data_IF_879369613466
#
_entry.id   IF_879369613466
#
_cell.length_a   1.000
_cell.length_b   1.000
_cell.length_c   1.000
_cell.angle_alpha   90.00
_cell.angle_beta   90.00
_cell.angle_gamma   90.00
#
_symmetry.space_group_name_H-M   'P 1'
#
loop_
_entity.id
_entity.type
_entity.pdbx_description
1 polymer ?
#
# COMPACT_ATOMS: atom_id res chain seq x y z
N UNK A 1 20.44 -4.75 10.87
CA UNK A 1 20.27 -4.06 11.26
C UNK A 1 19.21 -3.13 11.57
N UNK A 2 18.52 -2.76 12.47
CA UNK A 2 17.35 -1.56 12.98
C UNK A 2 16.68 -0.90 12.44
N UNK A 3 17.49 -0.15 11.34
CA UNK A 3 16.53 0.02 10.09
C UNK A 3 16.16 0.00 8.86
N UNK A 4 16.84 -1.66 8.77
CA UNK A 4 16.20 -2.96 8.02
C UNK A 4 14.79 -3.70 8.15
N UNK A 5 14.78 -3.46 9.78
CA UNK A 5 13.74 -4.20 10.44
C UNK A 5 12.50 -3.55 10.41
N UNK A 6 12.95 -2.06 10.86
CA UNK A 6 12.14 -1.13 10.63
C UNK A 6 11.11 -0.76 9.39
N UNK A 7 12.42 -0.32 8.49
CA UNK A 7 11.14 -0.86 6.94
C UNK A 7 10.69 -1.95 6.59
N UNK A 8 11.15 -3.07 7.07
CA UNK A 8 10.65 -4.10 6.48
C UNK A 8 9.32 -4.34 7.44
N UNK A 9 9.29 -3.87 8.67
CA UNK A 9 8.05 -4.11 9.77
C UNK A 9 6.63 -2.97 8.75
N UNK A 10 7.15 -1.86 8.78
CA UNK A 10 6.62 -0.94 8.25
C UNK A 10 5.76 -0.96 6.97
N UNK A 11 6.77 -1.41 6.19
CA UNK A 11 6.19 -2.07 4.67
C UNK A 11 5.44 -3.13 4.83
N UNK A 12 5.27 -4.20 5.52
CA UNK A 12 4.36 -5.04 5.86
C UNK A 12 2.70 -4.95 6.65
N UNK A 13 3.32 -3.95 7.93
CA UNK A 13 1.93 -3.31 8.51
C UNK A 13 1.28 -2.30 7.31
N UNK A 14 2.07 -1.41 6.31
CA UNK A 14 1.24 -1.25 5.37
C UNK A 14 0.57 -2.05 3.87
N UNK A 15 1.20 -2.81 3.81
CA UNK A 15 0.38 -4.79 2.82
C UNK A 15 -0.58 -4.93 3.24
N UNK A 16 -0.78 -4.89 5.00
CA UNK A 16 -2.10 -5.50 5.17
C UNK A 16 -2.72 -4.58 5.30
N UNK A 17 -2.78 -3.58 5.50
CA UNK A 17 -3.96 -2.69 5.63
C UNK A 17 -4.36 -2.17 4.16
N UNK A 18 -3.45 -2.21 3.70
CA UNK A 18 -3.83 -2.27 1.79
C UNK A 18 -4.42 -3.66 1.48
N UNK A 19 -4.71 -4.70 1.86
CA UNK A 19 -4.93 -5.35 2.13
C UNK A 19 -6.46 -5.86 2.73
N UNK A 20 -6.72 -5.30 3.94
CA UNK A 20 -7.64 -5.01 4.43
C UNK A 20 -8.73 -3.86 3.83
N UNK A 21 -8.24 -2.78 2.97
CA UNK A 21 -9.25 -1.97 2.18
C UNK A 21 -9.77 -2.61 1.12
N UNK A 22 -8.74 -3.11 0.19
CA UNK A 22 -8.92 -4.04 -0.98
C UNK A 22 -10.44 -5.07 -0.70
N UNK A 23 -10.22 -5.64 0.48
CA UNK A 23 -11.30 -6.41 0.45
C UNK A 23 -12.72 -5.44 1.48
N UNK A 24 -12.26 -4.37 2.16
CA UNK A 24 -13.77 -3.76 1.97
C UNK A 24 -14.37 -2.93 1.04
N UNK A 25 -13.63 -2.50 0.06
CA UNK A 25 -13.75 -1.73 -1.66
C UNK A 25 -14.51 -2.93 -2.26
N UNK A 26 -13.72 -4.11 -2.67
CA UNK A 26 -14.15 -5.41 -3.31
C UNK A 26 -15.46 -5.07 -2.97
N UNK A 27 -15.95 -5.69 -1.15
CA UNK A 27 -17.12 -6.13 -0.74
C UNK A 27 -17.95 -5.47 -0.85
N UNK A 28 -17.61 -4.00 -0.18
CA UNK A 28 -19.19 -3.31 0.19
C UNK A 28 -19.43 -2.71 -1.07
N UNK A 29 -17.82 -1.98 -1.95
CA UNK A 29 -18.74 -1.57 -3.46
C UNK A 29 -18.53 -1.99 -4.54
N UNK A 30 -18.52 -3.41 -4.85
CA UNK A 30 -18.44 -4.79 -5.62
C UNK A 30 -17.12 -3.38 -6.42
N UNK A 31 -16.13 -2.81 -5.97
CA UNK A 31 -15.45 -2.58 -7.44
C UNK A 31 -13.74 -3.21 -7.09
N UNK A 32 -13.32 -3.35 -8.37
CA UNK A 32 -12.56 -4.80 -8.36
C UNK A 32 -11.23 -4.57 -9.04
N UNK A 33 -11.85 -2.99 -10.30
CA UNK A 33 -10.49 -3.02 -10.87
C UNK A 33 -9.80 -1.97 -10.46
N UNK A 34 -9.97 -0.85 -9.43
CA UNK A 34 -9.01 0.37 -9.08
C UNK A 34 -8.56 -0.62 -8.19
N UNK A 35 -9.30 -0.91 -7.05
CA UNK A 35 -8.96 -2.21 -5.90
C UNK A 35 -8.15 -3.00 -6.31
N UNK A 36 -7.76 -3.24 -7.38
CA UNK A 36 -6.86 -4.49 -7.74
C UNK A 36 -5.79 -4.08 -7.87
N UNK A 37 -5.68 -2.65 -8.86
CA UNK A 37 -4.33 -1.92 -9.14
C UNK A 37 -3.66 -1.33 -7.65
N UNK A 38 -4.52 -1.14 -6.39
CA UNK A 38 -4.30 -0.62 -5.26
C UNK A 38 -2.98 -2.09 -4.66
N UNK A 39 -4.21 -2.64 -4.84
CA UNK A 39 -3.64 -4.30 -3.80
C UNK A 39 -2.10 -4.84 -4.62
N UNK A 40 -2.17 -4.58 -5.91
CA UNK A 40 -0.60 -5.05 -5.98
C UNK A 40 0.47 -4.37 -6.10
N UNK A 41 -0.35 -2.70 -6.44
CA UNK A 41 0.86 -1.67 -5.87
C UNK A 41 1.33 -1.82 -4.54
N UNK A 42 0.24 -1.78 -3.92
CA UNK A 42 0.88 -1.47 -2.31
C UNK A 42 1.33 -2.49 -1.42
N UNK A 43 1.15 -3.94 -2.13
CA UNK A 43 1.68 -5.34 -1.69
C UNK A 43 2.98 -5.32 -2.17
N UNK A 44 3.45 -4.53 -3.51
CA UNK A 44 4.63 -4.32 -3.83
C UNK A 44 5.83 -3.92 -3.42
N UNK A 45 5.45 -3.16 -2.77
CA UNK A 45 6.33 -1.91 -1.79
C UNK A 45 7.26 -2.82 -0.81
N UNK A 46 6.64 -3.77 0.33
CA UNK A 46 6.98 -4.62 1.31
C UNK A 46 7.84 -5.95 0.23
N UNK A 47 7.30 -6.14 -0.73
CA UNK A 47 8.08 -7.37 -1.58
C UNK A 47 9.56 -6.86 -1.67
N UNK A 48 9.37 -5.57 -2.47
CA UNK A 48 10.41 -5.21 -3.18
C UNK A 48 11.48 -5.17 -1.92
N UNK A 49 11.21 -4.77 -1.01
CA UNK A 49 11.75 -3.85 0.55
C UNK A 49 12.26 -5.21 1.12
N UNK A 50 11.84 -6.05 1.06
CA UNK A 50 12.47 -7.67 1.44
C UNK A 50 13.58 -8.31 0.86
N UNK A 51 13.08 -8.09 -0.72
CA UNK A 51 13.89 -8.27 -1.73
C UNK A 51 15.25 -7.20 -1.90
N UNK A 52 15.51 -6.10 -1.12
CA UNK A 52 16.40 -5.35 -1.38
C UNK A 52 17.03 -5.78 -0.12
N UNK A 53 16.33 -5.86 1.09
CA UNK A 53 17.64 -6.28 2.35
C UNK A 53 17.95 -7.71 2.34
N UNK A 54 17.65 -8.81 1.66
CA UNK A 54 17.68 -10.16 1.46
C UNK A 54 19.05 -10.05 0.09
N UNK A 55 19.00 -9.12 -0.26
CA UNK A 55 19.82 -9.11 -1.77
C UNK A 55 21.65 -8.72 -1.23
N UNK A 56 22.17 -9.36 -2.16
CA UNK A 56 23.76 -9.42 -2.23
C UNK A 56 24.60 -8.96 -2.20
N UNK A 57 24.18 -7.25 -3.29
CA UNK A 57 24.94 -6.13 -3.49
C UNK A 57 24.22 -5.11 -2.82
N UNK A 58 25.51 -3.98 -3.03
CA UNK A 58 24.49 -2.77 -2.70
C UNK A 58 23.77 -2.25 -3.67
N UNK A 59 24.30 -2.62 -5.16
CA UNK A 59 23.54 -2.27 -6.55
C UNK A 59 22.19 -2.70 -6.31
N UNK A 60 22.43 -4.13 -5.96
CA UNK A 60 21.16 -4.89 -5.72
C UNK A 60 20.03 -3.91 -4.79
N UNK A 61 20.17 -3.95 -3.79
CA UNK A 61 19.52 -3.23 -3.03
C UNK A 61 18.80 -1.91 -3.29
N UNK A 62 19.89 -1.27 -3.97
CA UNK A 62 19.49 0.61 -4.34
C UNK A 62 18.16 -0.06 -5.75
N UNK A 63 18.48 -0.80 -6.57
CA UNK A 63 17.77 -1.34 -7.48
C UNK A 63 15.99 -1.46 -6.85
N UNK A 64 16.39 -2.25 -5.74
CA UNK A 64 15.09 -2.27 -5.45
C UNK A 64 14.32 -2.00 -4.23
N UNK A 65 15.13 -0.70 -3.82
CA UNK A 65 14.50 0.43 -2.69
C UNK A 65 13.86 1.21 -3.87
N UNK A 66 14.56 1.50 -4.98
CA UNK A 66 14.24 2.02 -6.23
C UNK A 66 12.76 1.54 -6.40
N UNK A 67 12.49 0.34 -6.38
CA UNK A 67 11.13 -0.33 -7.48
C UNK A 67 10.10 0.34 -6.42
N UNK A 68 10.37 -0.01 -5.50
CA UNK A 68 9.83 0.13 -3.81
C UNK A 68 9.35 1.31 -3.81
N UNK A 69 10.11 2.37 -3.69
CA UNK A 69 9.91 3.94 -3.76
C UNK A 69 8.02 3.80 -5.05
N UNK A 70 8.78 3.71 -6.06
CA UNK A 70 8.02 3.72 -7.51
C UNK A 70 6.45 2.99 -7.34
N UNK A 71 6.18 2.05 -6.57
CA UNK A 71 5.38 1.35 -6.04
C UNK A 71 4.63 2.31 -5.37
N UNK A 72 5.54 3.02 -4.24
CA UNK A 72 5.08 3.91 -3.29
C UNK A 72 4.14 4.70 -3.90
N UNK A 73 4.60 5.35 -5.00
CA UNK A 73 4.26 6.27 -5.91
C UNK A 73 2.23 6.33 -6.42
N UNK A 74 2.58 4.93 -7.04
CA UNK A 74 1.93 4.38 -7.87
C UNK A 74 0.67 4.26 -6.70
N UNK A 75 0.64 3.66 -5.54
CA UNK A 75 -0.12 3.32 -4.68
C UNK A 75 -0.60 4.53 -4.36
N UNK A 76 -0.13 5.69 -3.93
CA UNK A 76 -0.57 6.81 -3.52
C UNK A 76 -1.51 7.23 -4.56
N UNK A 77 -1.30 7.04 -5.84
CA UNK A 77 -2.33 7.56 -7.25
C UNK A 77 -3.43 6.49 -7.08
N UNK A 78 -3.47 5.59 -6.87
CA UNK A 78 -4.67 4.79 -6.68
C UNK A 78 -5.12 4.86 -5.64
N UNK A 79 -4.93 5.36 -4.36
CA UNK A 79 -5.58 5.95 -3.57
C UNK A 79 -6.15 7.28 -3.60
N UNK A 80 -6.06 8.37 -4.00
CA UNK A 80 -6.30 9.36 -4.38
C UNK A 80 -7.44 9.31 -5.29
N UNK A 81 -7.26 8.29 -6.21
CA UNK A 81 -8.32 8.20 -7.32
C UNK A 81 -9.54 7.63 -6.51
N UNK A 82 -8.95 6.46 -5.87
CA UNK A 82 -10.38 6.07 -5.19
C UNK A 82 -11.15 6.64 -4.10
N UNK A 83 -10.08 7.38 -3.74
CA UNK A 83 -10.65 8.57 -2.93
C UNK A 83 -11.83 9.80 -3.57
N UNK A 84 -11.47 10.32 -4.69
CA UNK A 84 -11.81 11.24 -5.44
C UNK A 84 -13.20 10.99 -6.07
N UNK A 85 -13.14 9.42 -6.33
CA UNK A 85 -14.24 9.08 -7.18
C UNK A 85 -15.06 7.92 -5.87
N UNK A 86 -14.79 8.85 -4.56
CA UNK A 86 -16.26 8.19 -3.27
C UNK A 86 -15.94 6.64 -3.10
N UNK A 87 -15.21 5.91 -3.23
CA UNK A 87 -14.85 4.84 -3.21
C UNK A 87 -14.30 4.53 -1.46
N UNK A 88 -13.99 5.57 -0.78
CA UNK A 88 -13.53 5.62 0.60
C UNK A 88 -14.53 6.23 1.58
N UNK A 89 -15.81 6.88 1.03
CA UNK A 89 -16.81 7.67 2.07
C UNK A 89 -16.95 6.70 3.30
N UNK A 90 -17.01 5.36 2.86
CA UNK A 90 -17.75 5.05 4.41
C UNK A 90 -16.54 4.80 5.15
N UNK A 91 -15.03 4.60 4.64
CA UNK A 91 -13.92 4.37 6.22
C UNK A 91 -14.57 5.87 6.42
N UNK A 92 -14.23 7.14 5.72
CA UNK A 92 -14.30 8.08 6.33
C UNK A 92 -15.16 8.51 7.21
N UNK A 93 -16.71 8.10 7.12
CA UNK A 93 -17.72 8.37 8.11
C UNK A 93 -17.12 7.19 9.27
N UNK A 94 -16.90 6.48 9.06
CA UNK A 94 -16.08 5.21 10.31
C UNK A 94 -15.49 6.09 11.46
N UNK A 95 -14.84 6.23 10.29
CA UNK A 95 -13.15 7.03 11.38
C UNK A 95 -13.69 8.61 11.82
N UNK A 96 -14.66 9.19 11.15
CA UNK A 96 -15.09 10.88 11.32
C UNK A 96 -15.77 10.56 13.10
N UNK A 97 -15.58 11.81 13.58
CA UNK A 97 -16.63 11.99 14.80
C UNK A 97 -18.14 12.46 14.26
N UNK A 98 -19.07 12.14 14.81
CA UNK A 98 -20.16 12.15 14.34
C UNK A 98 -20.49 13.48 14.50
N UNK A 99 -20.64 14.22 13.42
CA UNK A 99 -21.27 15.97 13.19
C UNK A 99 -22.80 16.01 13.88
N UNK A 100 -22.39 16.96 14.57
CA UNK A 100 -23.56 17.55 15.12
C UNK A 100 -24.91 17.75 14.06
#
# INVERSE_FOLDING_TARGET
>A
MKADNTIKDKSLDFAIRIVRLYKHISETNNEYILSKQLLKSGTSIGANVREAIGGQSKENFIAKMHIALKEAYETEYWLELLYSTDYLLSLIHISEPTRP
#
